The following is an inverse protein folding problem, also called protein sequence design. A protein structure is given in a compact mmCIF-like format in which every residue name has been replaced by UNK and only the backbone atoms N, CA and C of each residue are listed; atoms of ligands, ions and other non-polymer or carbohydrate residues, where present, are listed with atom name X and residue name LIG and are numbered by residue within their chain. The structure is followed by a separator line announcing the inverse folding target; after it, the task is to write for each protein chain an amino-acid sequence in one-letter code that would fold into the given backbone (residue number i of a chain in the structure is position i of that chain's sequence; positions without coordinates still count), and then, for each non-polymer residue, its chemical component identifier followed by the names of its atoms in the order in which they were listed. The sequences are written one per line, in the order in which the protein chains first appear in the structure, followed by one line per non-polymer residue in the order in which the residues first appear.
data_IF_727503063441
#
_entry.id   IF_727503063441
#
_cell.length_a   1.000
_cell.length_b   1.000
_cell.length_c   1.000
_cell.angle_alpha   90.00
_cell.angle_beta   90.00
_cell.angle_gamma   90.00
#
_symmetry.space_group_name_H-M   'P 1'
#
loop_
_entity.id
_entity.type
_entity.pdbx_description
1 polymer ?
#
# COMPACT_ATOMS: atom_id res chain seq x y z
N UNK A 1 -4.59 -28.66 -75.97
CA UNK A 1 -5.63 -28.73 -74.70
C UNK A 1 -4.85 -29.34 -73.44
N UNK A 2 -4.61 -28.47 -72.37
CA UNK A 2 -3.99 -29.00 -71.35
C UNK A 2 -4.83 -28.12 -70.06
N UNK A 3 -5.25 -29.05 -69.46
CA UNK A 3 -6.24 -29.26 -68.06
C UNK A 3 -4.99 -28.48 -66.75
N UNK A 4 -5.64 -27.54 -66.35
CA UNK A 4 -4.52 -27.44 -65.01
C UNK A 4 -5.40 -27.53 -64.11
N UNK A 5 -5.19 -28.57 -63.11
CA UNK A 5 -5.73 -29.04 -62.15
C UNK A 5 -5.69 -28.15 -60.97
N UNK A 6 -6.27 -27.14 -60.14
CA UNK A 6 -6.64 -26.17 -59.48
C UNK A 6 -6.58 -27.13 -57.97
N UNK A 7 -5.59 -27.51 -57.23
CA UNK A 7 -5.85 -28.26 -55.89
C UNK A 7 -5.98 -26.89 -54.75
N UNK A 8 -7.06 -26.86 -54.49
CA UNK A 8 -7.65 -26.15 -53.29
C UNK A 8 -6.92 -26.76 -52.12
N UNK A 9 -5.95 -26.25 -51.21
CA UNK A 9 -5.30 -26.08 -50.02
C UNK A 9 -6.03 -25.66 -49.05
N UNK A 10 -7.34 -26.31 -48.21
CA UNK A 10 -7.84 -25.75 -46.98
C UNK A 10 -6.60 -26.15 -46.11
N UNK A 11 -7.03 -24.89 -45.81
CA UNK A 11 -6.47 -24.30 -44.40
C UNK A 11 -7.25 -24.36 -43.02
N UNK A 12 -6.96 -25.69 -42.30
CA UNK A 12 -7.74 -25.82 -41.04
C UNK A 12 -6.94 -24.78 -40.00
N UNK A 13 -7.74 -24.00 -40.15
CA UNK A 13 -7.36 -22.97 -38.83
C UNK A 13 -7.38 -23.71 -37.22
N UNK A 14 -6.76 -24.47 -36.80
CA UNK A 14 -6.83 -25.12 -35.20
C UNK A 14 -6.83 -23.91 -34.29
N UNK A 15 -8.20 -22.84 -33.99
CA UNK A 15 -8.12 -22.78 -33.26
C UNK A 15 -7.70 -23.48 -31.83
N UNK A 16 -6.79 -23.05 -31.01
CA UNK A 16 -6.01 -23.32 -29.96
C UNK A 16 -7.02 -22.66 -28.99
N UNK A 17 -7.26 -24.26 -29.07
CA UNK A 17 -7.90 -24.80 -27.65
C UNK A 17 -6.93 -23.79 -26.31
N UNK A 18 -7.83 -23.07 -25.56
CA UNK A 18 -7.60 -22.80 -24.53
C UNK A 18 -7.81 -23.76 -23.39
N UNK A 19 -6.44 -24.00 -22.73
CA UNK A 19 -6.07 -25.52 -22.28
C UNK A 19 -6.44 -25.48 -20.57
N UNK A 20 -6.76 -24.00 -20.38
CA UNK A 20 -7.70 -24.03 -18.80
C UNK A 20 -8.76 -24.50 -18.68
N UNK A 21 -8.59 -25.29 -17.43
CA UNK A 21 -9.76 -25.80 -16.97
C UNK A 21 -10.96 -24.74 -16.91
N UNK A 22 -12.50 -24.77 -16.95
CA UNK A 22 -13.40 -23.89 -16.49
C UNK A 22 -13.11 -23.92 -15.20
N UNK A 23 -13.85 -22.40 -15.21
CA UNK A 23 -13.66 -21.77 -13.44
C UNK A 23 -14.60 -22.83 -12.57
N UNK A 24 -15.74 -23.15 -13.82
CA UNK A 24 -16.21 -24.74 -12.13
C UNK A 24 -15.37 -25.55 -11.77
N UNK A 25 -14.71 -26.03 -12.60
CA UNK A 25 -14.13 -27.17 -12.83
C UNK A 25 -12.37 -26.55 -12.01
N UNK A 26 -11.94 -25.21 -11.75
CA UNK A 26 -10.88 -25.10 -11.38
C UNK A 26 -11.41 -24.61 -9.65
N UNK A 27 -12.55 -23.94 -9.65
CA UNK A 27 -13.35 -24.10 -8.22
C UNK A 27 -13.71 -25.22 -7.28
N UNK A 28 -13.95 -26.67 -7.92
CA UNK A 28 -13.63 -27.89 -7.16
C UNK A 28 -12.26 -27.96 -6.77
N UNK A 29 -11.22 -28.22 -7.44
CA UNK A 29 -9.63 -28.46 -6.61
C UNK A 29 -9.64 -27.05 -5.86
N UNK A 30 -9.92 -25.36 -5.83
CA UNK A 30 -9.61 -25.12 -4.56
C UNK A 30 -10.49 -25.28 -3.52
N UNK A 31 -11.74 -25.52 -3.24
CA UNK A 31 -12.32 -26.35 -2.73
C UNK A 31 -12.15 -27.41 -1.64
N UNK A 32 -11.39 -28.71 -2.64
CA UNK A 32 -10.52 -29.92 -2.22
C UNK A 32 -9.70 -28.82 -1.48
N UNK A 33 -8.78 -28.44 -1.90
CA UNK A 33 -7.16 -27.82 -1.17
C UNK A 33 -7.72 -26.72 -0.09
N UNK A 34 -8.68 -26.17 0.22
CA UNK A 34 -9.36 -25.45 1.62
C UNK A 34 -9.84 -26.28 2.66
N UNK A 35 -10.53 -27.58 2.05
CA UNK A 35 -10.40 -28.41 3.09
C UNK A 35 -8.87 -28.92 3.64
N UNK A 36 -8.18 -29.68 2.83
CA UNK A 36 -6.98 -29.84 3.06
C UNK A 36 -6.06 -29.27 3.47
N UNK A 37 -6.43 -27.87 3.63
CA UNK A 37 -5.30 -27.00 4.41
C UNK A 37 -6.75 -26.61 5.96
N UNK A 38 -7.54 -27.18 6.17
CA UNK A 38 -7.80 -27.33 7.48
C UNK A 38 -9.27 -26.23 7.58
N UNK A 39 -9.46 -25.67 6.56
CA UNK A 39 -10.92 -24.54 6.50
C UNK A 39 -11.89 -25.31 6.86
N UNK A 40 -12.63 -25.04 7.94
CA UNK A 40 -13.77 -25.61 8.30
C UNK A 40 -14.74 -25.76 7.04
N UNK A 41 -15.45 -27.30 6.93
CA UNK A 41 -16.94 -27.14 5.76
C UNK A 41 -17.52 -26.34 5.61
N UNK A 42 -18.04 -25.67 6.43
CA UNK A 42 -19.19 -24.89 6.60
C UNK A 42 -18.41 -23.75 5.82
N UNK A 43 -17.37 -23.04 6.58
CA UNK A 43 -16.88 -21.98 5.60
C UNK A 43 -16.55 -21.95 4.25
N UNK A 44 -15.87 -23.27 3.48
CA UNK A 44 -15.28 -23.82 2.14
C UNK A 44 -16.65 -23.05 1.43
N UNK A 45 -18.38 -24.46 1.97
CA UNK A 45 -19.74 -24.26 1.18
C UNK A 45 -19.89 -22.73 1.27
N UNK A 46 -20.03 -21.60 2.77
CA UNK A 46 -20.32 -20.51 2.85
C UNK A 46 -19.69 -19.65 1.63
N UNK A 47 -18.09 -19.56 1.89
CA UNK A 47 -17.58 -18.61 0.70
C UNK A 47 -17.18 -18.94 -0.13
N UNK A 48 -17.42 -19.82 -0.97
CA UNK A 48 -17.18 -20.78 -2.06
C UNK A 48 -18.52 -21.64 -2.98
N UNK A 49 -19.18 -21.79 -2.46
CA UNK A 49 -20.77 -22.40 -2.56
C UNK A 49 -21.66 -21.79 -3.24
N UNK A 50 -21.33 -20.47 -3.72
CA UNK A 50 -22.48 -19.85 -4.67
C UNK A 50 -21.49 -19.17 -5.54
N UNK A 51 -20.25 -19.85 -6.20
CA UNK A 51 -19.57 -19.13 -7.39
C UNK A 51 -19.77 -19.98 -7.92
N UNK A 52 -20.36 -19.52 -9.03
CA UNK A 52 -20.74 -20.28 -10.07
C UNK A 52 -19.83 -19.65 -11.69
N UNK A 53 -19.20 -18.80 -11.40
CA UNK A 53 -18.43 -18.01 -12.70
C UNK A 53 -17.98 -16.59 -12.58
N UNK A 54 -16.34 -16.56 -13.06
CA UNK A 54 -15.98 -15.44 -12.78
C UNK A 54 -16.12 -14.53 -12.81
N UNK A 55 -15.95 -12.76 -11.73
CA UNK A 55 -16.29 -11.48 -12.37
C UNK A 55 -15.78 -11.23 -13.31
N UNK A 56 -16.20 -10.12 -14.56
CA UNK A 56 -16.12 -10.02 -15.64
C UNK A 56 -15.33 -8.35 -15.49
N UNK A 57 -16.06 -7.76 -14.55
CA UNK A 57 -15.66 -6.53 -13.80
C UNK A 57 -14.21 -6.94 -13.59
N UNK A 58 -13.52 -7.52 -12.64
CA UNK A 58 -12.24 -7.73 -12.13
C UNK A 58 -11.27 -8.01 -12.97
N UNK A 59 -11.46 -8.73 -14.18
CA UNK A 59 -10.49 -9.06 -15.32
C UNK A 59 -10.52 -7.87 -15.74
N UNK A 60 -11.73 -7.31 -16.31
CA UNK A 60 -11.64 -5.86 -17.05
C UNK A 60 -10.64 -4.55 -16.26
N UNK A 61 -11.05 -4.98 -15.45
CA UNK A 61 -9.92 -3.99 -14.07
C UNK A 61 -8.19 -4.30 -14.27
N UNK A 62 -8.39 -5.17 -13.83
CA UNK A 62 -7.05 -5.81 -13.81
C UNK A 62 -6.20 -6.06 -15.17
N UNK A 63 -7.30 -5.69 -16.34
CA UNK A 63 -5.91 -5.93 -17.73
C UNK A 63 -5.76 -3.87 -17.94
N UNK A 64 -7.00 -3.14 -17.77
CA UNK A 64 -6.76 -1.82 -17.44
C UNK A 64 -5.90 -0.63 -16.69
N UNK A 65 -5.50 -1.73 -16.15
CA UNK A 65 -4.33 -1.11 -14.68
C UNK A 65 -3.14 -0.66 -15.51
N UNK A 66 -2.78 -1.56 -15.92
CA UNK A 66 -1.30 -1.74 -16.97
C UNK A 66 -1.39 -0.31 -17.70
N UNK A 67 -2.51 0.25 -18.15
CA UNK A 67 -2.41 1.62 -19.17
C UNK A 67 -3.02 2.81 -18.50
N UNK A 68 -2.55 2.82 -17.74
CA UNK A 68 -3.34 4.28 -16.72
C UNK A 68 -2.09 4.80 -15.79
N UNK A 69 -1.22 4.73 -16.40
CA UNK A 69 -0.01 5.71 -15.57
C UNK A 69 -0.19 7.20 -15.43
N UNK A 70 -0.78 7.77 -14.61
CA UNK A 70 -0.52 9.51 -14.66
C UNK A 70 0.46 10.16 -14.14
N UNK A 71 0.61 11.12 -14.66
CA UNK A 71 2.15 11.58 -13.91
C UNK A 71 2.29 11.78 -12.39
N UNK A 72 2.97 12.07 -12.08
CA UNK A 72 3.52 12.02 -10.39
C UNK A 72 2.42 13.54 -9.77
N UNK A 73 2.49 14.21 -10.37
CA UNK A 73 2.18 15.70 -10.26
C UNK A 73 0.87 15.74 -9.91
N UNK A 74 0.08 15.34 -11.45
CA UNK A 74 -1.43 15.36 -11.80
C UNK A 74 -2.20 14.35 -11.30
N UNK A 75 -1.35 13.43 -10.35
CA UNK A 75 -2.07 12.00 -9.68
C UNK A 75 -1.88 12.43 -7.78
N UNK A 76 -0.82 13.01 -7.55
CA UNK A 76 -1.23 14.42 -6.24
C UNK A 76 -2.15 14.96 -6.20
N UNK A 77 -2.40 16.35 -7.06
CA UNK A 77 -3.51 17.35 -7.11
C UNK A 77 -4.54 16.99 -7.27
N UNK A 78 -4.78 15.34 -8.03
CA UNK A 78 -6.34 14.91 -7.66
C UNK A 78 -6.88 14.35 -6.43
N UNK A 79 -5.53 13.80 -5.82
CA UNK A 79 -5.52 12.74 -4.66
C UNK A 79 -5.67 13.65 -3.63
N UNK A 80 -4.95 14.63 -3.09
CA UNK A 80 -4.82 15.87 -2.40
C UNK A 80 -5.15 16.65 -2.03
N UNK A 81 -6.78 17.27 -2.68
CA UNK A 81 -7.28 18.21 -2.35
C UNK A 81 -7.79 18.68 -1.49
N UNK A 82 -8.06 20.10 -1.31
CA UNK A 82 -8.19 20.78 -0.43
C UNK A 82 -9.68 20.26 0.41
N UNK A 83 -10.52 19.81 0.15
CA UNK A 83 -11.50 18.63 0.75
C UNK A 83 -10.80 17.35 1.45
N UNK A 84 -10.22 16.73 1.00
CA UNK A 84 -9.15 15.96 1.53
C UNK A 84 -8.71 16.48 3.04
N UNK A 85 -7.53 17.36 3.16
CA UNK A 85 -7.06 17.57 3.83
C UNK A 85 -7.98 18.41 4.58
N UNK A 86 -9.07 18.69 4.66
CA UNK A 86 -9.98 19.41 5.82
C UNK A 86 -10.25 18.09 6.40
N UNK A 87 -11.00 17.40 5.90
CA UNK A 87 -11.61 16.15 6.26
C UNK A 87 -10.28 15.54 7.20
N UNK A 88 -9.15 15.46 6.43
CA UNK A 88 -7.87 14.48 7.43
C UNK A 88 -7.30 15.53 8.64
N UNK A 89 -7.72 16.87 9.01
CA UNK A 89 -7.45 17.54 9.75
C UNK A 89 -8.64 17.37 11.04
N UNK A 90 -10.09 17.37 10.62
CA UNK A 90 -11.54 17.17 11.35
C UNK A 90 -10.93 15.75 11.98
N UNK A 91 -10.87 14.47 10.84
CA UNK A 91 -10.84 13.31 11.78
C UNK A 91 -8.91 13.03 12.38
N UNK A 92 -7.86 13.67 12.81
CA UNK A 92 -6.84 13.80 13.26
C UNK A 92 -7.52 14.27 14.46
N UNK A 93 -8.19 15.88 14.43
CA UNK A 93 -8.58 15.83 15.66
C UNK A 93 -9.00 15.13 16.87
N UNK A 94 -10.58 14.97 15.50
CA UNK A 94 -11.52 13.99 16.79
C UNK A 94 -11.01 12.77 17.22
N UNK A 95 -9.67 11.96 16.77
CA UNK A 95 -9.19 10.84 16.94
C UNK A 95 -7.77 11.12 18.05
N UNK A 96 -7.67 12.33 18.11
CA UNK A 96 -5.96 12.68 19.05
C UNK A 96 -6.23 11.95 19.77
N UNK A 97 -6.32 11.36 20.76
CA UNK A 97 -5.73 10.69 21.94
C UNK A 97 -5.81 9.32 21.21
N UNK A 98 -6.56 8.72 20.57
CA UNK A 98 -6.21 7.54 20.13
C UNK A 98 -5.11 7.19 19.55
N UNK A 99 -4.90 8.66 18.88
CA UNK A 99 -4.04 8.24 17.41
C UNK A 99 -2.62 8.29 18.17
N UNK A 100 -2.44 9.56 19.18
CA UNK A 100 -1.01 9.24 20.27
C UNK A 100 -1.08 8.07 21.10
N UNK A 101 -1.49 7.43 21.19
CA UNK A 101 -1.27 6.19 22.18
C UNK A 101 -1.22 5.05 20.97
N UNK A 102 -1.58 5.06 19.74
CA UNK A 102 -1.18 4.30 18.68
C UNK A 102 0.56 4.83 18.52
N UNK A 103 0.65 5.92 18.06
CA UNK A 103 1.86 6.25 17.95
C UNK A 103 2.72 5.97 18.81
N UNK A 104 2.40 6.61 20.02
CA UNK A 104 3.33 5.94 21.31
C UNK A 104 4.12 4.23 20.98
N UNK A 105 2.91 3.51 20.95
CA UNK A 105 3.40 2.08 21.22
C UNK A 105 3.74 2.01 19.83
N UNK A 106 3.55 2.18 18.43
CA UNK A 106 4.06 2.11 17.45
C UNK A 106 5.27 2.33 16.96
N UNK A 107 5.67 3.74 17.03
CA UNK A 107 6.93 4.88 17.43
C UNK A 107 6.01 5.72 15.51
N UNK A 108 5.01 5.54 15.11
CA UNK A 108 4.44 6.02 14.33
C UNK A 108 3.70 7.28 13.80
N UNK A 109 4.10 8.38 13.07
CA UNK A 109 3.21 9.31 12.95
C UNK A 109 1.71 9.05 13.01
N UNK A 110 1.65 10.22 14.04
CA UNK A 110 -0.13 10.26 14.13
C UNK A 110 -0.55 10.69 12.62
N UNK A 111 -0.05 11.63 11.75
CA UNK A 111 -0.44 12.27 10.65
C UNK A 111 -0.52 11.12 9.47
N UNK A 112 0.61 10.39 9.61
CA UNK A 112 0.72 9.65 8.27
C UNK A 112 -0.18 8.30 8.50
N UNK A 113 -0.46 8.15 9.89
CA UNK A 113 -1.91 7.07 9.75
C UNK A 113 -2.67 7.46 9.45
N UNK A 114 -2.94 8.95 9.46
CA UNK A 114 -4.66 9.10 9.01
C UNK A 114 -4.53 9.76 7.29
N UNK A 115 -3.35 9.88 7.20
CA UNK A 115 -3.31 10.67 5.66
C UNK A 115 -3.11 9.39 4.67
N UNK A 116 -2.61 8.19 5.23
CA UNK A 116 -2.96 6.59 4.48
C UNK A 116 -4.39 6.40 4.92
N UNK A 117 -4.99 6.35 5.77
CA UNK A 117 -6.49 6.18 6.01
C UNK A 117 -7.20 6.57 5.32
N UNK A 118 -7.17 8.07 5.05
CA UNK A 118 -7.37 9.19 3.97
C UNK A 118 -7.35 9.03 2.37
N UNK A 119 -6.04 8.42 1.98
CA UNK A 119 -5.85 7.79 0.91
C UNK A 119 -6.33 6.56 0.55
N UNK A 120 -6.83 5.55 0.98
CA UNK A 120 -6.82 3.91 0.91
C UNK A 120 -8.67 4.37 0.99
N UNK A 121 -9.18 4.54 1.91
CA UNK A 121 -10.53 4.33 1.73
C UNK A 121 -11.80 5.78 2.41
N UNK A 122 -10.80 6.86 1.94
CA UNK A 122 -11.51 8.24 2.22
C UNK A 122 -12.06 8.21 3.52
N UNK A 123 -11.26 7.62 4.51
CA UNK A 123 -11.73 7.23 6.23
C UNK A 123 -12.80 6.40 6.08
N UNK A 124 -12.91 5.59 5.88
CA UNK A 124 -13.66 4.76 5.65
C UNK A 124 -14.91 4.62 4.82
N UNK A 125 -15.28 5.77 4.24
CA UNK A 125 -16.47 5.83 3.07
C UNK A 125 -16.26 5.16 1.94
N UNK A 126 -15.20 4.29 1.59
CA UNK A 126 -14.82 3.26 0.59
C UNK A 126 -13.64 2.09 0.59
N UNK A 127 -14.17 1.14 1.27
CA UNK A 127 -13.88 -0.04 2.01
C UNK A 127 -13.89 -0.77 0.99
N UNK A 128 -14.50 -1.20 0.29
CA UNK A 128 -14.76 -1.72 -1.20
C UNK A 128 -16.13 -2.30 -1.73
N UNK A 129 -16.32 -2.78 -2.63
CA UNK A 129 -17.49 -2.81 -3.33
C UNK A 129 -17.70 -4.36 -3.33
N UNK A 130 -16.92 -5.08 -4.12
CA UNK A 130 -16.43 -6.10 -4.55
C UNK A 130 -16.79 -7.37 -3.67
N UNK A 131 -17.43 -8.46 -3.65
CA UNK A 131 -17.36 -9.66 -2.50
C UNK A 131 -15.70 -10.59 -2.96
N UNK A 132 -15.50 -9.92 -1.98
CA UNK A 132 -13.36 -10.35 -1.79
C UNK A 132 -13.36 -11.84 -2.06
N UNK A 133 -13.70 -12.53 -1.60
CA UNK A 133 -13.46 -14.21 -2.19
C UNK A 133 -13.94 -14.33 -3.69
N UNK A 134 -14.83 -13.41 -4.36
CA UNK A 134 -15.01 -13.89 -5.80
C UNK A 134 -14.62 -13.03 -7.12
N UNK A 135 -13.66 -12.27 -6.02
CA UNK A 135 -12.94 -11.33 -6.60
C UNK A 135 -11.15 -11.71 -6.81
N UNK A 136 -11.29 -12.38 -5.72
CA UNK A 136 -9.75 -13.12 -5.52
C UNK A 136 -9.96 -14.67 -6.53
N UNK A 137 -11.09 -15.27 -6.22
CA UNK A 137 -11.21 -16.95 -7.25
C UNK A 137 -10.78 -16.06 -8.89
N UNK A 138 -11.43 -15.49 -8.92
CA UNK A 138 -11.25 -14.18 -10.50
C UNK A 138 -9.81 -14.72 -10.82
N UNK A 139 -9.10 -13.31 -10.04
CA UNK A 139 -8.11 -13.18 -10.27
C UNK A 139 -7.05 -14.70 -9.86
N UNK A 140 -7.37 -15.44 -8.83
CA UNK A 140 -6.38 -16.37 -8.91
C UNK A 140 -6.24 -17.45 -9.90
N UNK A 141 -7.66 -17.54 -11.02
CA UNK A 141 -8.13 -18.24 -12.35
C UNK A 141 -7.72 -17.63 -13.52
N UNK A 142 -7.55 -16.53 -13.50
CA UNK A 142 -6.73 -15.42 -14.67
C UNK A 142 -5.43 -16.30 -14.66
N UNK A 143 -4.93 -16.56 -15.51
CA UNK A 143 -3.40 -16.70 -15.51
C UNK A 143 -2.34 -15.78 -15.00
N UNK A 144 -2.71 -14.58 -15.30
CA UNK A 144 -1.26 -13.57 -15.47
C UNK A 144 -0.99 -13.23 -14.27
N UNK A 145 -1.65 -13.56 -12.66
CA UNK A 145 -1.51 -13.25 -11.75
C UNK A 145 -1.74 -14.26 -10.75
N UNK A 146 -1.79 -15.66 -11.09
CA UNK A 146 -2.71 -16.63 -10.31
C UNK A 146 -1.84 -17.20 -9.42
N UNK A 147 -0.82 -17.40 -8.98
CA UNK A 147 -0.22 -17.92 -8.24
C UNK A 147 -0.11 -16.84 -6.91
N UNK A 148 -0.13 -15.65 -7.00
CA UNK A 148 -0.19 -14.83 -6.18
C UNK A 148 -1.33 -14.71 -5.41
N UNK A 149 -2.57 -14.78 -6.51
CA UNK A 149 -4.06 -14.04 -6.07
C UNK A 149 -4.85 -15.36 -5.62
N UNK A 150 -4.13 -16.63 -5.53
CA UNK A 150 -4.29 -17.71 -5.62
C UNK A 150 -3.86 -18.11 -3.71
N UNK A 151 -2.46 -17.46 -3.50
CA UNK A 151 -2.35 -17.69 -2.22
C UNK A 151 -3.66 -16.34 -1.39
N UNK A 152 -3.64 -15.13 -1.90
CA UNK A 152 -4.53 -14.35 -1.27
C UNK A 152 -5.63 -15.33 -1.23
N UNK A 153 -6.31 -15.47 -1.62
CA UNK A 153 -7.44 -16.79 -1.46
C UNK A 153 -7.66 -17.45 -0.56
N UNK A 154 -6.32 -18.20 -0.45
CA UNK A 154 -6.40 -19.22 0.82
C UNK A 154 -6.68 -18.34 1.99
N UNK A 155 -5.94 -16.77 2.03
CA UNK A 155 -5.80 -16.33 3.18
C UNK A 155 -7.10 -15.63 3.86
N UNK A 156 -7.78 -14.81 2.73
CA UNK A 156 -9.10 -14.92 2.73
C UNK A 156 -10.01 -15.73 3.54
N UNK A 157 -9.74 -17.10 3.07
CA UNK A 157 -10.68 -18.12 3.88
C UNK A 157 -10.35 -18.32 5.13
N UNK A 158 -8.72 -18.19 5.65
CA UNK A 158 -8.59 -18.16 7.03
C UNK A 158 -8.96 -17.32 7.63
N UNK A 159 -8.87 -16.06 7.17
CA UNK A 159 -9.64 -15.07 7.95
C UNK A 159 -10.95 -15.32 8.27
N UNK A 160 -11.80 -15.74 7.21
CA UNK A 160 -13.41 -16.04 7.72
C UNK A 160 -13.31 -17.54 8.29
N UNK A 161 -12.56 -18.41 8.51
CA UNK A 161 -12.26 -19.09 9.45
C UNK A 161 -11.86 -18.93 10.61
N UNK A 162 -11.15 -17.89 10.88
CA UNK A 162 -11.32 -17.20 12.73
C UNK A 162 -12.52 -16.87 12.80
N UNK A 163 -13.29 -16.38 11.94
CA UNK A 163 -14.85 -15.37 12.34
C UNK A 163 -14.20 -13.82 12.83
N UNK A 164 -13.06 -13.19 12.10
CA UNK A 164 -12.80 -12.30 12.37
C UNK A 164 -13.85 -10.99 11.62
N UNK A 165 -14.30 -11.64 10.13
CA UNK A 165 -15.79 -11.00 9.68
C UNK A 165 -16.44 -12.10 8.86
N UNK A 166 -17.60 -12.28 8.84
CA UNK A 166 -18.86 -12.99 7.97
C UNK A 166 -18.33 -12.86 6.78
N UNK A 167 -18.44 -13.86 5.70
CA UNK A 167 -18.30 -13.55 4.47
C UNK A 167 -19.34 -12.58 3.33
N UNK A 168 -20.04 -12.54 4.01
CA UNK A 168 -21.40 -11.57 3.13
C UNK A 168 -20.62 -10.28 3.27
N UNK A 169 -20.47 -10.11 4.31
CA UNK A 169 -19.57 -8.67 4.95
C UNK A 169 -17.91 -8.32 4.10
N UNK A 170 -17.46 -9.46 4.08
CA UNK A 170 -15.68 -9.75 3.36
C UNK A 170 -15.95 -8.92 1.78
N UNK A 171 -16.08 -7.97 1.99
CA UNK A 171 -15.95 -7.16 0.72
C UNK A 171 -14.65 -6.24 0.73
N UNK A 172 -13.98 -5.89 -0.32
CA UNK A 172 -12.66 -5.07 -0.77
C UNK A 172 -12.51 -4.28 -2.31
N UNK A 173 -11.55 -4.28 -2.25
CA UNK A 173 -11.40 -3.74 -4.07
C UNK A 173 -11.30 -5.08 -4.57
N UNK A 174 -11.27 -4.51 -6.30
CA UNK A 174 -11.59 -4.98 -7.30
C UNK A 174 -10.31 -6.24 -7.63
N UNK A 175 -9.22 -6.21 -6.66
CA UNK A 175 -8.25 -6.59 -6.15
C UNK A 175 -8.31 -7.84 -5.17
N UNK A 176 -8.90 -7.53 -4.31
CA UNK A 176 -8.95 -8.43 -2.85
C UNK A 176 -8.57 -7.51 -1.86
N UNK A 177 -8.39 -6.19 -1.83
CA UNK A 177 -7.81 -5.34 -0.87
C UNK A 177 -8.82 -4.99 0.73
N UNK A 178 -8.85 -5.55 1.35
CA UNK A 178 -9.93 -5.39 2.36
C UNK A 178 -10.17 -4.72 3.54
N UNK A 179 -11.31 -3.86 3.96
CA UNK A 179 -10.98 -2.43 5.15
C UNK A 179 -10.79 -1.75 4.49
N UNK A 180 -10.73 -0.46 5.84
CA UNK A 180 -10.68 0.50 6.12
C UNK A 180 -8.96 1.11 5.35
N UNK A 181 -7.82 0.26 5.75
CA UNK A 181 -6.76 0.24 5.59
C UNK A 181 -6.10 -0.56 4.15
N UNK A 182 -7.06 -1.15 3.18
CA UNK A 182 -6.89 -1.82 1.81
C UNK A 182 -5.83 -2.83 2.12
N UNK A 183 -5.56 -3.77 3.04
CA UNK A 183 -4.59 -4.76 2.76
C UNK A 183 -5.33 -5.90 2.48
N UNK A 184 -3.98 -6.30 1.44
CA UNK A 184 -4.43 -7.63 1.13
C UNK A 184 -4.33 -8.72 2.32
N UNK A 185 -5.23 -10.16 1.70
CA UNK A 185 -5.46 -10.74 2.73
C UNK A 185 -4.32 -11.11 4.03
N UNK A 186 -3.41 -11.88 3.06
CA UNK A 186 -2.20 -12.04 3.72
C UNK A 186 -1.28 -11.00 4.74
N UNK A 187 -1.46 -9.69 4.53
CA UNK A 187 -1.11 -8.55 5.15
C UNK A 187 -1.99 -8.42 6.24
N UNK A 188 -3.51 -8.62 6.23
CA UNK A 188 -4.65 -8.32 7.06
C UNK A 188 -3.83 -9.53 8.51
N UNK A 189 -3.54 -10.75 7.73
CA UNK A 189 -3.39 -12.15 8.86
C UNK A 189 -1.93 -11.57 9.56
N UNK A 190 -0.76 -10.78 9.27
CA UNK A 190 0.58 -10.69 9.66
C UNK A 190 0.55 -9.06 10.63
N UNK A 191 -0.53 -8.35 10.05
CA UNK A 191 -0.35 -7.18 10.63
C UNK A 191 -1.87 -6.42 11.23
N UNK A 192 -2.45 -6.72 10.97
CA UNK A 192 -3.82 -6.40 11.64
C UNK A 192 -4.42 -7.00 13.56
N UNK A 193 -3.89 -5.58 13.91
CA UNK A 193 -4.35 -5.22 15.33
C UNK A 193 -5.81 -5.60 16.34
N UNK A 194 -6.32 -6.20 17.44
CA UNK A 194 -6.86 -5.70 18.02
C UNK A 194 -6.22 -4.84 19.34
N UNK A 195 -6.59 -3.39 18.89
CA UNK A 195 -5.92 -2.71 19.86
C UNK A 195 -7.14 -1.71 20.94
N UNK A 196 -8.26 -2.28 20.83
CA UNK A 196 -9.04 -1.80 21.98
C UNK A 196 -9.28 -3.47 22.49
N UNK A 197 -8.47 -4.64 22.29
CA UNK A 197 -8.93 -5.78 23.54
C UNK A 197 -10.43 -6.35 23.32
N UNK A 198 -10.97 -6.13 21.99
CA UNK A 198 -12.54 -6.64 21.94
C UNK A 198 -12.50 -7.86 21.80
N UNK A 199 -10.96 -8.63 21.27
CA UNK A 199 -10.99 -10.13 20.67
C UNK A 199 -11.05 -10.10 19.18
N UNK A 200 -11.23 -8.99 18.63
CA UNK A 200 -11.58 -8.71 17.12
C UNK A 200 -10.29 -7.91 16.15
N UNK A 201 -10.01 -7.96 15.15
CA UNK A 201 -9.07 -7.37 13.98
C UNK A 201 -10.28 -6.37 13.45
N UNK A 202 -11.09 -5.29 13.73
CA UNK A 202 -11.70 -5.24 13.02
C UNK A 202 -11.48 -3.73 12.23
N UNK A 203 -10.43 -4.10 11.08
CA UNK A 203 -9.71 -3.37 10.44
C UNK A 203 -11.18 -2.55 9.38
N UNK A 204 -11.94 -2.69 9.52
CA UNK A 204 -13.42 -2.37 8.41
C UNK A 204 -14.23 -1.10 9.41
N UNK A 205 -14.50 -0.93 10.60
CA UNK A 205 -15.31 -0.07 11.70
C UNK A 205 -14.81 0.06 12.78
N UNK A 206 -13.36 -0.64 13.64
CA UNK A 206 -12.88 -0.03 14.46
C UNK A 206 -11.76 1.23 14.64
N UNK A 207 -11.94 2.13 15.06
CA UNK A 207 -10.55 2.98 14.75
C UNK A 207 -9.62 2.60 15.74
N UNK A 208 -9.68 2.17 16.35
CA UNK A 208 -8.44 1.86 17.36
C UNK A 208 -7.46 0.37 16.76
N UNK A 209 -8.41 -0.13 15.87
CA UNK A 209 -7.72 -1.50 15.17
C UNK A 209 -7.35 -1.27 13.90
N UNK A 210 -8.20 0.40 12.95
CA UNK A 210 -7.45 0.48 11.88
C UNK A 210 -6.20 1.33 12.09
N UNK A 211 -6.41 1.78 13.49
CA UNK A 211 -4.78 3.03 13.49
C UNK A 211 -3.74 1.87 13.72
N UNK A 212 -4.05 1.16 14.49
CA UNK A 212 -2.73 0.29 15.19
C UNK A 212 -2.75 -0.57 13.68
N UNK A 213 -3.10 -1.24 13.10
CA UNK A 213 -2.85 -1.88 11.85
C UNK A 213 -2.11 -1.12 10.80
N UNK A 214 -2.25 -0.49 10.63
CA UNK A 214 -1.29 0.95 9.80
C UNK A 214 -0.71 1.31 10.48
N UNK A 215 -0.21 1.53 11.73
CA UNK A 215 0.94 1.66 12.49
C UNK A 215 1.76 0.27 12.62
N UNK A 216 1.24 -0.62 12.80
CA UNK A 216 2.02 -2.06 12.71
C UNK A 216 2.66 -2.65 11.56
N UNK A 217 1.18 -2.26 10.24
CA UNK A 217 2.60 -2.44 8.90
C UNK A 217 3.77 -1.76 8.51
N UNK A 218 3.27 -0.63 9.16
CA UNK A 218 4.69 0.54 8.98
C UNK A 218 6.12 0.08 9.51
N UNK A 219 5.81 -0.13 10.77
CA UNK A 219 7.01 -1.07 11.66
C UNK A 219 7.52 -1.93 11.46
N UNK A 220 6.57 -2.88 10.97
CA UNK A 220 6.99 -4.31 10.30
C UNK A 220 7.78 -4.23 9.20
N UNK A 221 7.97 -2.70 8.49
CA UNK A 221 8.45 -3.05 7.22
C UNK A 221 9.53 -1.57 7.43
N UNK A 222 9.97 -1.65 8.76
CA UNK A 222 11.23 -0.56 9.09
C UNK A 222 10.68 0.81 9.44
N UNK A 223 10.04 1.16 9.62
CA UNK A 223 9.14 2.66 10.13
C UNK A 223 10.40 3.06 11.33
N UNK A 224 10.81 4.07 11.08
CA UNK A 224 11.72 4.54 12.62
C UNK A 224 10.97 5.87 13.08
N UNK A 225 10.97 5.57 14.19
CA UNK A 225 10.37 6.88 14.77
C UNK A 225 11.47 7.97 15.04
N UNK A 226 10.17 9.25 15.09
CA UNK A 226 11.10 10.61 14.80
C UNK A 226 11.77 10.77 13.41
N UNK A 227 12.08 10.03 12.50
CA UNK A 227 12.28 10.51 11.28
C UNK A 227 10.81 10.85 10.47
N UNK A 228 11.01 11.94 9.53
CA UNK A 228 10.35 12.22 8.19
C UNK A 228 10.48 11.07 7.31
N UNK A 229 9.47 11.02 6.34
CA UNK A 229 9.30 10.51 5.26
C UNK A 229 10.14 11.55 3.91
N UNK A 230 10.50 12.65 4.11
CA UNK A 230 10.90 13.49 3.06
C UNK A 230 10.72 14.99 3.04
N UNK A 231 10.42 15.27 1.70
CA UNK A 231 10.54 16.72 1.58
C UNK A 231 10.32 17.55 -0.06
N UNK A 232 9.99 18.20 -0.44
CA UNK A 232 10.05 18.88 -1.50
C UNK A 232 11.62 19.53 -1.53
N UNK A 233 12.39 19.32 -2.48
CA UNK A 233 13.04 20.42 -3.15
C UNK A 233 12.95 20.59 -3.97
N UNK A 234 13.78 22.25 -4.42
CA UNK A 234 14.08 22.95 -5.19
C UNK A 234 15.47 22.31 -6.33
N UNK A 235 15.06 21.79 -7.53
CA UNK A 235 16.42 21.21 -8.14
C UNK A 235 16.26 22.15 -9.59
N UNK A 236 17.51 22.98 -10.43
CA UNK A 236 17.50 23.76 -11.47
C UNK A 236 17.44 22.36 -12.57
N UNK A 237 16.65 22.73 -13.64
CA UNK A 237 16.64 21.38 -14.63
C UNK A 237 18.22 21.02 -15.08
N UNK A 238 19.20 21.78 -15.29
CA UNK A 238 20.62 21.52 -15.25
C UNK A 238 21.13 20.30 -14.47
N UNK A 239 20.75 20.92 -13.03
CA UNK A 239 20.99 20.06 -11.89
C UNK A 239 20.38 18.43 -12.29
N UNK A 240 18.92 18.77 -12.42
CA UNK A 240 18.35 17.56 -12.49
C UNK A 240 19.02 16.69 -13.77
N UNK A 241 19.16 17.31 -14.81
CA UNK A 241 20.45 16.27 -15.66
C UNK A 241 21.27 15.85 -15.34
N UNK A 242 21.71 16.75 -15.03
CA UNK A 242 23.71 15.91 -14.16
C UNK A 242 23.32 14.83 -13.13
N UNK A 243 22.23 14.90 -11.72
CA UNK A 243 22.09 13.98 -11.37
C UNK A 243 21.19 12.67 -11.63
N UNK A 244 20.47 12.66 -12.95
CA UNK A 244 20.10 11.55 -13.50
C UNK A 244 21.26 10.87 -14.29
N UNK A 245 21.88 11.99 -14.65
CA UNK A 245 23.10 11.19 -15.51
C UNK A 245 24.38 10.48 -14.58
N UNK A 246 24.39 10.91 -13.53
CA UNK A 246 26.28 11.05 -12.57
C UNK A 246 25.03 9.92 -11.11
N UNK A 247 24.57 10.13 -10.88
CA UNK A 247 23.70 9.20 -9.48
C UNK A 247 23.36 7.77 -9.67
N UNK A 248 23.76 6.86 -9.34
CA UNK A 248 22.84 5.41 -9.35
C UNK A 248 21.69 5.43 -9.15
N UNK A 249 20.83 4.58 -9.36
CA UNK A 249 19.77 4.53 -8.98
C UNK A 249 19.54 2.81 -8.08
N UNK A 250 18.51 2.83 -7.28
CA UNK A 250 18.11 1.70 -6.52
C UNK A 250 17.81 0.76 -7.03
N UNK A 251 18.29 -0.59 -7.08
CA UNK A 251 17.51 -2.31 -7.12
C UNK A 251 16.87 -2.65 -6.46
N UNK A 252 15.80 -3.62 -7.01
CA UNK A 252 14.62 -3.94 -5.58
C UNK A 252 13.43 -4.27 -6.42
N UNK A 253 12.84 -5.09 -6.29
CA UNK A 253 11.64 -5.81 -6.53
C UNK A 253 10.65 -4.50 -7.35
N UNK A 254 10.21 -3.46 -6.14
CA UNK A 254 9.48 -2.25 -6.29
C UNK A 254 9.88 -1.65 -7.53
N UNK A 255 9.19 -1.45 -8.88
CA UNK A 255 9.37 -0.26 -9.38
C UNK A 255 10.01 1.08 -9.25
N UNK A 256 9.11 1.62 -8.32
CA UNK A 256 9.41 2.41 -7.96
C UNK A 256 10.95 2.82 -7.04
N UNK A 257 11.47 1.71 -6.12
CA UNK A 257 12.76 1.82 -5.77
C UNK A 257 13.41 1.83 -6.62
N UNK A 258 13.76 1.09 -8.11
CA UNK A 258 13.96 1.50 -9.43
C UNK A 258 14.14 2.35 -9.55
N UNK A 259 12.94 3.26 -9.53
CA UNK A 259 12.98 4.78 -10.69
C UNK A 259 13.76 6.10 -9.43
N UNK A 260 14.00 5.49 -8.26
CA UNK A 260 14.64 6.90 -7.22
C UNK A 260 16.19 6.29 -7.35
N UNK A 261 16.78 7.36 -6.94
CA UNK A 261 18.56 7.26 -6.80
C UNK A 261 18.99 6.52 -5.28
N UNK A 262 20.09 5.79 -5.63
CA UNK A 262 20.90 5.61 -4.14
C UNK A 262 20.75 6.85 -2.74
N UNK A 263 20.60 6.21 -1.83
CA UNK A 263 20.63 7.38 -0.86
C UNK A 263 22.26 7.91 -0.36
N UNK A 264 21.99 9.68 -0.79
CA UNK A 264 23.39 10.25 -0.80
C UNK A 264 23.35 11.01 0.55
N UNK A 265 24.59 11.49 1.42
CA UNK A 265 24.42 12.09 2.17
C UNK A 265 24.31 13.85 2.06
N UNK A 266 23.59 14.67 2.54
CA UNK A 266 22.80 15.86 2.30
C UNK A 266 23.91 16.78 1.58
N UNK A 267 25.22 16.91 2.48
CA UNK A 267 26.23 17.36 2.10
C UNK A 267 26.73 16.95 0.19
N UNK A 268 26.50 16.35 -0.28
CA UNK A 268 26.33 15.72 -1.81
C UNK A 268 25.09 16.35 -2.35
N UNK A 269 23.74 16.49 -2.00
CA UNK A 269 22.95 16.97 -2.60
C UNK A 269 23.06 18.27 -2.44
N UNK A 270 23.76 18.82 -1.68
CA UNK A 270 23.91 20.93 -1.70
C UNK A 270 25.42 20.67 -2.83
N UNK A 271 25.82 20.06 -3.20
CA UNK A 271 27.31 20.26 -3.42
C UNK A 271 26.27 19.91 -5.27
N UNK A 272 25.60 19.18 -5.46
CA UNK A 272 24.68 18.67 -6.87
C UNK A 272 23.99 20.07 -6.89
N UNK A 273 23.86 21.43 -6.14
CA UNK A 273 22.77 22.66 -6.16
C UNK A 273 21.45 22.17 -5.86
N UNK A 274 21.22 20.95 -5.13
CA UNK A 274 19.82 20.72 -4.27
C UNK A 274 19.85 21.53 -3.45
N UNK A 275 18.71 22.39 -3.39
CA UNK A 275 18.08 23.55 -2.41
C UNK A 275 16.75 23.02 -1.56
N UNK A 276 16.18 24.14 -0.50
CA UNK A 276 15.20 24.34 -0.08
C UNK A 276 13.89 24.78 -1.13
N UNK A 277 12.44 24.77 -1.06
CA UNK A 277 11.81 25.07 -2.46
C UNK A 277 12.24 26.70 -2.08
N UNK A 278 12.66 27.37 -0.80
CA UNK A 278 12.74 28.97 -1.08
C UNK A 278 14.22 29.56 -1.81
N UNK A 279 14.92 28.46 -1.77
CA UNK A 279 16.66 28.26 -2.27
C UNK A 279 17.47 28.10 -1.48
N UNK A 280 16.92 28.54 0.17
CA UNK A 280 18.31 28.17 1.15
C UNK A 280 18.44 26.86 0.84
N UNK A 281 20.02 26.55 1.60
CA UNK A 281 20.51 25.64 2.12
C UNK A 281 19.67 24.07 2.88
N UNK A 282 19.98 22.89 2.22
CA UNK A 282 18.88 21.95 3.23
C UNK A 282 19.76 22.17 4.81
N UNK A 283 18.90 21.82 5.44
CA UNK A 283 20.08 21.82 6.66
C UNK A 283 20.65 20.74 7.09
N UNK A 284 21.44 20.84 7.68
CA UNK A 284 22.84 20.08 8.25
C UNK A 284 22.16 18.56 8.70
N UNK A 285 20.99 18.63 9.41
CA UNK A 285 20.50 17.67 10.06
C UNK A 285 20.15 16.89 9.58
N UNK A 286 19.39 17.32 8.12
CA UNK A 286 18.62 16.28 7.16
C UNK A 286 19.62 15.14 6.98
N UNK A 287 18.39 13.71 6.99
CA UNK A 287 19.04 12.78 7.03
C UNK A 287 19.78 12.09 5.65
N UNK A 288 20.36 11.09 4.98
CA UNK A 288 20.91 10.85 3.62
C UNK A 288 19.51 10.30 3.36
N UNK A 289 19.69 11.07 2.05
CA UNK A 289 18.15 10.93 1.28
C UNK A 289 18.21 10.25 -0.21
N UNK A 290 17.25 9.59 -0.62
CA UNK A 290 17.65 9.10 -2.33
C UNK A 290 16.44 10.37 -3.18
N UNK A 291 16.61 10.44 -4.26
CA UNK A 291 15.64 11.63 -4.92
C UNK A 291 14.71 10.98 -5.63
N UNK A 292 13.47 11.29 -5.80
CA UNK A 292 12.38 10.58 -6.34
C UNK A 292 12.08 12.31 -7.23
N UNK A 293 12.16 12.24 -8.40
CA UNK A 293 11.80 12.93 -9.63
C UNK A 293 10.67 12.74 -10.33
N UNK A 294 9.29 13.74 -10.42
CA UNK A 294 8.58 14.15 -11.39
C UNK A 294 9.22 14.84 -12.52
N UNK A 295 7.86 15.38 -13.45
CA UNK A 295 8.71 15.75 -14.07
C UNK A 295 9.03 17.78 -13.78
N UNK A 296 8.24 17.88 -12.75
CA UNK A 296 8.50 19.41 -12.42
C UNK A 296 8.97 19.46 -10.96
N UNK A 297 8.58 18.27 -10.13
CA UNK A 297 8.80 17.95 -8.66
C UNK A 297 9.70 17.79 -8.27
N UNK A 298 10.48 17.88 -7.41
CA UNK A 298 11.43 16.98 -6.94
C UNK A 298 11.43 16.83 -5.24
N UNK A 299 11.42 15.82 -4.89
CA UNK A 299 12.00 15.08 -3.59
C UNK A 299 13.05 14.73 -3.23
N UNK A 300 13.42 15.10 -1.88
CA UNK A 300 14.19 13.94 -0.94
C UNK A 300 13.56 13.30 -0.11
N UNK A 301 13.47 11.89 -0.25
CA UNK A 301 12.53 11.18 0.66
C UNK A 301 14.19 10.40 1.16
N UNK A 302 13.80 9.64 2.57
CA UNK A 302 14.49 9.27 3.42
C UNK A 302 13.93 7.63 4.03
N UNK A 303 14.07 7.27 4.92
CA UNK A 303 14.31 5.61 5.53
C UNK A 303 13.00 5.36 5.41
N UNK A 304 12.08 6.00 6.05
CA UNK A 304 10.68 5.79 6.26
C UNK A 304 9.88 6.00 4.84
N UNK A 305 10.26 6.46 3.84
CA UNK A 305 9.69 5.82 2.61
C UNK A 305 9.45 4.80 2.32
N UNK A 306 10.72 4.33 2.28
CA UNK A 306 10.35 2.89 1.81
C UNK A 306 9.62 1.67 2.81
N UNK A 307 8.70 2.02 3.70
CA UNK A 307 8.03 1.85 4.33
C UNK A 307 6.53 2.34 4.10
N UNK A 308 6.66 3.52 3.17
CA UNK A 308 5.34 4.08 2.34
C UNK A 308 5.20 3.28 0.61
N UNK A 309 6.40 2.77 0.24
CA UNK A 309 6.58 1.63 -0.92
C UNK A 309 6.22 0.48 -0.41
N UNK A 310 6.47 0.05 0.76
CA UNK A 310 5.98 -1.42 0.78
C UNK A 310 4.26 -1.65 0.72
N UNK A 311 3.48 -0.34 1.63
CA UNK A 311 2.60 -0.18 1.53
C UNK A 311 2.13 -0.41 0.02
N UNK A 312 2.29 0.77 -0.71
CA UNK A 312 1.98 0.29 -2.14
C UNK A 312 2.81 1.24 -2.87
N UNK A 313 3.44 -0.10 -3.78
CA UNK A 313 5.08 0.09 -4.78
C UNK A 313 4.54 1.28 -5.68
N UNK A 314 3.95 2.74 -5.61
CA UNK A 314 3.92 3.86 -6.41
C UNK A 314 4.17 4.91 -5.44
N UNK A 315 5.34 5.49 -6.42
CA UNK A 315 5.97 7.44 -5.73
C UNK A 315 5.07 8.19 -6.32
N UNK A 316 3.64 8.13 -6.75
CA UNK A 316 2.64 9.12 -6.79
C UNK A 316 1.95 8.90 -5.24
N UNK A 317 1.84 7.55 -4.97
CA UNK A 317 0.84 7.30 -3.92
C UNK A 317 1.87 7.28 -2.35
N UNK A 318 3.39 7.11 -2.37
CA UNK A 318 3.86 7.70 -1.28
C UNK A 318 4.17 9.21 -1.15
N UNK A 319 4.30 10.03 -1.94
CA UNK A 319 4.33 11.44 -2.22
C UNK A 319 3.01 11.50 -1.50
N UNK A 320 1.95 11.25 -2.11
CA UNK A 320 0.75 11.84 -1.94
C UNK A 320 0.50 11.56 0.24
N UNK A 321 0.45 10.50 0.44
CA UNK A 321 0.94 10.29 1.40
C UNK A 321 1.72 11.33 2.57
N UNK A 322 2.93 10.98 2.44
CA UNK A 322 3.79 12.65 3.15
C UNK A 322 3.24 14.02 2.83
N UNK A 323 3.05 14.48 1.64
CA UNK A 323 1.91 15.57 1.41
C UNK A 323 0.76 15.65 2.35
N UNK A 324 0.04 14.92 2.47
CA UNK A 324 -1.56 15.09 3.09
C UNK A 324 -0.68 15.11 4.78
N UNK A 325 0.06 14.23 4.97
CA UNK A 325 0.42 14.35 6.73
C UNK A 325 1.43 15.72 6.94
N UNK A 326 2.12 16.20 5.92
CA UNK A 326 2.79 17.65 6.18
C UNK A 326 1.58 18.53 5.90
N UNK A 327 0.26 18.63 5.41
CA UNK A 327 -0.55 19.15 5.37
C UNK A 327 -1.43 19.15 6.87
N UNK A 328 -1.62 18.30 7.40
CA UNK A 328 -2.43 17.93 8.18
C UNK A 328 -1.92 18.94 9.82
N UNK A 329 -0.56 18.86 9.85
CA UNK A 329 0.08 19.36 11.05
C UNK A 329 0.30 21.33 10.24
N UNK A 330 0.36 21.40 8.97
CA UNK A 330 0.65 22.86 9.03
C UNK A 330 -1.04 24.22 9.19
N UNK A 331 -1.75 23.53 10.27
CA UNK A 331 -2.81 23.76 10.32
C UNK A 331 -3.27 24.32 11.58
N UNK A 332 -2.28 23.71 12.80
CA UNK A 332 -2.12 23.98 14.14
C UNK A 332 -0.43 23.94 14.39
N UNK A 333 0.05 25.43 15.17
CA UNK A 333 1.33 25.21 16.09
C UNK A 333 0.97 24.66 17.15
N UNK A 334 1.25 23.03 17.00
CA UNK A 334 1.80 22.54 18.23
C UNK A 334 2.45 22.66 19.21
N UNK A 335 2.15 23.32 20.32
CA UNK A 335 2.91 23.55 21.47
C UNK A 335 3.63 21.89 21.51
N UNK A 336 4.87 22.01 21.71
CA UNK A 336 5.58 20.97 22.09
C UNK A 336 5.65 20.45 23.48
N UNK A 337 4.90 19.76 23.48
CA UNK A 337 5.13 19.01 25.83
C UNK A 337 6.50 18.88 25.13
N UNK A 338 7.01 18.89 26.58
CA UNK A 338 8.26 18.93 26.87
C UNK A 338 8.70 17.09 26.81
N UNK A 339 9.75 17.14 26.56
CA UNK A 339 10.74 15.96 25.40
C UNK A 339 10.59 15.06 27.03
N UNK A 340 10.16 13.98 27.15
CA UNK A 340 10.72 12.84 28.12
C UNK A 340 11.91 12.25 27.96
N UNK A 341 12.77 13.03 28.91
CA UNK A 341 14.18 12.91 29.53
C UNK A 341 13.77 11.48 29.96
N UNK A 342 14.52 10.05 29.52
CA UNK A 342 14.57 8.75 30.01
C UNK A 342 15.34 8.72 31.53
N UNK A 343 14.62 8.80 32.50
CA UNK A 343 15.13 8.76 34.01
C UNK A 343 16.30 7.77 34.00
N UNK A 344 17.64 8.62 34.36
CA UNK A 344 19.11 8.04 34.94
C UNK A 344 18.61 7.25 36.02
N UNK A 345 18.73 5.72 35.88
CA UNK A 345 19.03 5.00 37.05
C UNK A 345 19.65 5.07 37.50
N UNK A 346 19.45 6.09 38.78
CA UNK A 346 20.74 5.64 40.00
C UNK A 346 21.50 4.27 40.50
N UNK A 347 22.57 3.79 39.74
CA UNK A 347 23.15 2.69 40.35
C UNK A 347 23.58 2.95 41.83
N UNK A 348 23.19 2.53 42.70
CA UNK A 348 23.58 2.37 43.71
C UNK A 348 25.20 1.81 44.23
N UNK A 349 25.84 2.44 44.59
CA UNK A 349 26.87 1.47 44.83
C UNK A 349 26.97 1.06 46.69
N UNK A 350 26.73 -0.37 46.34
CA UNK A 350 26.63 -1.02 47.59
C UNK A 350 28.20 -1.50 47.61
N UNK A 351 29.04 -0.71 48.96
CA UNK A 351 30.17 -1.10 49.38
C UNK A 351 30.06 -2.30 50.12
N UNK A 352 30.98 -3.28 50.21
CA UNK A 352 31.09 -3.97 51.20
C UNK A 352 33.03 -4.64 51.09
#
# INVERSE_FOLDING_TARGET
MRLIAALAACLLVTQGQDTRPSFAEWLTGVRAEALARGIRPAIVEEALGQLDEPLPIVIERDRAQAEAVLPLERYVDRRVTKKLVTTARERFARHRVLLEKVAWRYGVSPRIIVAIWGLESNFGLFSGRYPTIAALATLAWDARRATFFRGELFKALEILDRGDIDAARLRGSWAGAIGNVQFMPSSYLKFAEDFDGDGKRDIWSTPADIFASIANYLKGHGWLEGEAWGRAVKVPDETAQTIAATVAHRTGPCQATRDMTVMLPVRQWQRLGVRLPNGAPLPATTPDAAMVSGATKHFLVYANYDALLDYNCAHSYAISVGLLADRIGSGAAVSRGPAHRPARTRRKHVNL
#
